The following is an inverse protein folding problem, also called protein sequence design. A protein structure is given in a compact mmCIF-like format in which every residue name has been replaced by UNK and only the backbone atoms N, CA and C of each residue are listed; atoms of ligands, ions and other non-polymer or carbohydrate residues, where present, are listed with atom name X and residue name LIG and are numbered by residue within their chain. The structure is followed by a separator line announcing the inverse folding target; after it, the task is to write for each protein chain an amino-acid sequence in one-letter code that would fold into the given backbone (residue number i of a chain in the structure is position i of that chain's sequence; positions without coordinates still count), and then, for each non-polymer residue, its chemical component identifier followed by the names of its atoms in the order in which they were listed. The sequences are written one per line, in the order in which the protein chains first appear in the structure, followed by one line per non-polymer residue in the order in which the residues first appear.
data_IF_143058746365
#
_entry.id   IF_143058746365
#
_cell.length_a   1.000
_cell.length_b   1.000
_cell.length_c   1.000
_cell.angle_alpha   90.00
_cell.angle_beta   90.00
_cell.angle_gamma   90.00
#
_symmetry.space_group_name_H-M   'P 1'
#
loop_
_entity.id
_entity.type
_entity.pdbx_description
1 polymer ?
#
# COMPACT_ATOMS: atom_id res chain seq x y z
N UNK A 1 36.28 24.69 -29.85
CA UNK A 1 35.81 23.87 -30.71
C UNK A 1 35.28 22.58 -29.99
N UNK A 2 36.39 22.10 -29.06
CA UNK A 2 36.20 20.92 -27.70
C UNK A 2 35.03 21.11 -27.11
N UNK A 3 35.10 22.12 -26.58
CA UNK A 3 34.47 22.45 -25.05
C UNK A 3 32.62 22.28 -25.43
N UNK A 4 32.10 22.56 -26.43
CA UNK A 4 30.65 22.80 -26.74
C UNK A 4 30.65 21.34 -27.25
N UNK A 5 31.15 20.37 -27.74
CA UNK A 5 30.69 19.21 -27.88
C UNK A 5 30.77 17.99 -26.94
N UNK A 6 31.37 18.45 -25.64
CA UNK A 6 31.42 17.83 -24.65
C UNK A 6 30.43 17.94 -23.56
N UNK A 7 29.48 19.45 -23.92
CA UNK A 7 28.51 19.85 -22.93
C UNK A 7 27.41 19.12 -23.50
N UNK A 8 27.04 18.75 -24.93
CA UNK A 8 26.09 18.20 -25.46
C UNK A 8 26.22 17.07 -25.27
N UNK A 9 27.31 16.20 -25.46
CA UNK A 9 27.08 15.06 -24.97
C UNK A 9 26.67 14.58 -23.43
N UNK A 10 27.00 15.60 -22.37
CA UNK A 10 26.92 15.15 -20.85
C UNK A 10 25.42 15.49 -20.85
N UNK A 11 24.85 16.25 -21.47
CA UNK A 11 23.57 16.60 -21.16
C UNK A 11 22.52 15.73 -21.86
N UNK A 12 23.18 14.68 -22.95
CA UNK A 12 22.19 14.12 -23.58
C UNK A 12 22.70 12.42 -22.95
N UNK A 13 23.27 12.52 -21.70
CA UNK A 13 23.88 11.56 -20.81
C UNK A 13 22.79 11.41 -19.84
N UNK A 14 22.79 12.81 -19.40
CA UNK A 14 22.15 13.50 -18.43
C UNK A 14 20.27 12.82 -18.74
N UNK A 15 20.45 13.32 -19.78
CA UNK A 15 19.08 13.27 -19.81
C UNK A 15 18.30 11.45 -20.20
N UNK A 16 19.20 10.57 -20.63
CA UNK A 16 19.08 9.12 -20.87
C UNK A 16 18.63 8.64 -19.05
N UNK A 17 19.69 8.96 -18.45
CA UNK A 17 20.00 8.79 -17.00
C UNK A 17 18.46 8.82 -16.31
N UNK A 18 17.32 10.08 -16.57
CA UNK A 18 16.66 10.70 -15.85
C UNK A 18 15.25 10.10 -16.76
N UNK A 19 15.29 9.65 -17.78
CA UNK A 19 14.73 8.76 -18.90
C UNK A 19 14.14 7.37 -18.63
N UNK A 20 14.87 6.95 -17.86
CA UNK A 20 15.21 5.20 -17.11
C UNK A 20 14.19 4.75 -15.76
N UNK A 21 14.00 5.74 -15.40
CA UNK A 21 12.86 5.66 -13.68
C UNK A 21 11.93 4.91 -14.22
N UNK A 22 11.12 4.07 -13.62
CA UNK A 22 10.01 4.10 -13.84
C UNK A 22 8.95 4.30 -12.55
N UNK A 23 8.10 4.54 -12.62
CA UNK A 23 6.86 5.42 -11.68
C UNK A 23 5.90 4.41 -11.18
N UNK A 24 5.63 4.65 -10.35
CA UNK A 24 4.30 3.64 -9.58
C UNK A 24 3.14 3.63 -10.89
N UNK A 25 2.71 4.62 -11.12
CA UNK A 25 1.62 5.00 -12.46
C UNK A 25 1.87 3.87 -13.42
N UNK A 26 3.17 3.68 -13.68
CA UNK A 26 3.70 2.51 -14.88
C UNK A 26 3.96 1.15 -14.66
N UNK A 27 3.30 1.05 -13.07
CA UNK A 27 3.30 -0.52 -12.77
C UNK A 27 2.21 -0.78 -12.17
N UNK A 28 1.36 0.53 -11.27
CA UNK A 28 -0.03 -0.26 -10.92
C UNK A 28 -0.90 0.89 -10.90
N UNK A 29 -2.40 0.69 -11.32
CA UNK A 29 -3.42 1.94 -11.26
C UNK A 29 -4.56 1.07 -10.10
N UNK A 30 -4.99 2.25 -9.83
CA UNK A 30 -6.68 2.05 -8.98
C UNK A 30 -7.73 2.05 -9.70
N UNK A 31 -8.08 0.98 -10.00
CA UNK A 31 -9.33 0.83 -10.71
C UNK A 31 -10.81 0.60 -9.74
N UNK A 32 -12.05 0.98 -10.19
CA UNK A 32 -13.35 1.22 -9.48
C UNK A 32 -13.42 -0.08 -8.93
N UNK A 33 -13.71 -1.07 -7.54
CA UNK A 33 -13.96 -2.34 -7.01
C UNK A 33 -15.31 -2.31 -7.51
N UNK A 34 -15.59 -3.54 -8.29
CA UNK A 34 -17.13 -4.10 -8.25
C UNK A 34 -17.19 -5.60 -7.64
N UNK A 35 -17.74 -6.04 -6.95
CA UNK A 35 -17.92 -8.05 -6.31
C UNK A 35 -17.94 -8.77 -7.11
N UNK A 36 -18.85 -8.53 -8.52
CA UNK A 36 -19.03 -9.43 -9.92
C UNK A 36 -18.40 -9.05 -10.90
N UNK A 37 -16.67 -7.99 -10.69
CA UNK A 37 -16.51 -8.26 -11.77
C UNK A 37 -14.40 -7.86 -11.30
N UNK A 38 -14.16 -8.51 -10.62
CA UNK A 38 -12.58 -8.43 -10.36
C UNK A 38 -11.35 -8.29 -11.37
N UNK A 39 -10.84 -7.22 -11.57
CA UNK A 39 -9.52 -7.60 -12.80
C UNK A 39 -9.21 -8.95 -12.61
N UNK A 40 -8.70 -9.21 -13.80
CA UNK A 40 -7.66 -10.76 -13.75
C UNK A 40 -6.16 -10.08 -13.29
N UNK A 41 -5.71 -8.94 -13.29
CA UNK A 41 -4.74 -8.22 -12.89
C UNK A 41 -4.69 -7.45 -11.83
N UNK A 42 -5.90 -8.18 -10.79
CA UNK A 42 -5.56 -7.46 -9.33
C UNK A 42 -4.55 -8.01 -8.44
N UNK A 43 -3.86 -7.49 -8.05
CA UNK A 43 -3.14 -7.78 -6.72
C UNK A 43 -3.50 -8.75 -5.91
N UNK A 44 -3.53 -9.96 -6.11
CA UNK A 44 -3.45 -10.88 -4.83
C UNK A 44 -2.65 -10.76 -4.02
N UNK A 45 -2.99 -11.10 -2.32
CA UNK A 45 -1.84 -10.50 -1.57
C UNK A 45 -2.10 -11.55 -0.54
N UNK A 46 -2.75 -12.60 -0.85
CA UNK A 46 -2.88 -14.34 -0.46
C UNK A 46 -4.01 -14.57 -0.26
N UNK A 47 -4.75 -15.39 0.66
CA UNK A 47 -5.87 -15.70 0.92
C UNK A 47 -6.48 -15.98 2.30
N UNK A 48 -7.89 -15.82 2.62
CA UNK A 48 -8.52 -16.01 3.88
C UNK A 48 -8.44 -17.73 4.08
N UNK A 49 -8.94 -17.87 5.34
CA UNK A 49 -8.70 -19.31 6.02
C UNK A 49 -9.47 -20.32 5.00
N UNK A 50 -10.85 -19.17 4.86
CA UNK A 50 -11.76 -20.30 3.48
C UNK A 50 -11.39 -20.43 1.98
N UNK A 51 -10.23 -20.03 1.88
CA UNK A 51 -9.51 -19.94 0.64
C UNK A 51 -9.95 -18.87 -0.42
N UNK A 52 -10.89 -18.06 0.10
CA UNK A 52 -10.82 -17.31 -0.50
C UNK A 52 -9.48 -16.11 -0.84
N UNK A 53 -9.82 -15.39 -2.02
CA UNK A 53 -8.69 -14.55 -2.34
C UNK A 53 -8.99 -13.13 -1.67
N UNK A 54 -7.65 -12.24 -1.30
CA UNK A 54 -7.49 -11.12 -0.94
C UNK A 54 -6.99 -10.64 -1.60
N UNK A 55 -7.48 -9.34 -2.08
CA UNK A 55 -6.88 -7.92 -2.54
C UNK A 55 -6.78 -7.08 -2.05
N UNK A 56 -5.63 -5.98 -2.83
CA UNK A 56 -5.01 -4.61 -1.94
C UNK A 56 -6.69 -3.25 -2.42
N UNK A 57 -7.33 -2.90 -1.67
CA UNK A 57 -8.80 -1.98 -1.86
C UNK A 57 -7.79 -0.51 -1.09
N UNK A 58 -8.56 0.36 -1.83
CA UNK A 58 -8.25 1.61 -1.39
C UNK A 58 -9.69 2.14 -1.21
N UNK A 59 -9.81 3.20 0.15
CA UNK A 59 -11.00 3.76 0.28
C UNK A 59 -10.76 5.60 0.80
N UNK A 60 -11.50 6.30 0.19
CA UNK A 60 -11.68 7.39 1.09
C UNK A 60 -11.91 7.84 1.72
N UNK A 61 -11.74 8.45 3.11
CA UNK A 61 -12.78 8.49 4.02
C UNK A 61 -13.07 10.14 4.14
N UNK A 62 -13.81 11.20 5.05
CA UNK A 62 -14.00 11.72 5.95
C UNK A 62 -14.85 11.67 7.04
N UNK A 63 -14.24 12.32 7.86
CA UNK A 63 -14.86 12.66 9.29
C UNK A 63 -14.30 14.00 10.02
N UNK A 64 -14.97 14.49 10.94
CA UNK A 64 -14.75 15.98 11.80
C UNK A 64 -13.49 15.50 11.72
N UNK A 65 -12.88 14.89 12.13
CA UNK A 65 -11.09 15.20 12.73
C UNK A 65 -10.15 14.48 11.54
N UNK A 66 -10.48 13.86 10.61
CA UNK A 66 -9.28 13.80 9.75
C UNK A 66 -10.10 12.98 8.65
N UNK A 67 -9.45 12.80 7.65
CA UNK A 67 -9.80 12.86 5.98
C UNK A 67 -8.53 11.98 5.22
N UNK A 68 -8.83 10.79 5.01
CA UNK A 68 -7.68 10.11 4.26
C UNK A 68 -8.05 9.65 2.81
N UNK A 69 -7.11 8.77 2.33
CA UNK A 69 -6.93 7.66 1.41
C UNK A 69 -6.50 6.42 1.72
N UNK A 70 -6.83 5.69 2.00
CA UNK A 70 -5.89 3.98 2.98
C UNK A 70 -6.51 3.30 2.29
N UNK A 71 -5.62 1.98 2.10
CA UNK A 71 -5.20 0.37 2.02
C UNK A 71 -6.13 -0.20 2.49
N UNK A 72 -6.72 -0.48 2.36
CA UNK A 72 -8.27 -1.92 2.56
C UNK A 72 -7.73 -3.36 2.37
N UNK A 73 -8.23 -4.53 3.01
CA UNK A 73 -8.33 -5.48 2.64
C UNK A 73 -9.88 -5.84 1.83
N UNK A 74 -9.73 -6.49 0.47
CA UNK A 74 -11.10 -6.39 0.14
C UNK A 74 -11.13 -8.11 -0.67
N UNK A 75 -11.99 -8.78 0.28
CA UNK A 75 -12.14 -10.39 0.37
C UNK A 75 -13.02 -10.49 -0.72
N UNK A 76 -12.54 -11.64 -1.75
CA UNK A 76 -12.92 -12.09 -2.79
C UNK A 76 -14.78 -12.39 -2.18
N UNK A 77 -15.45 -12.27 -3.35
CA UNK A 77 -17.31 -12.31 -2.90
C UNK A 77 -17.97 -11.31 -2.17
N UNK A 78 -17.08 -10.33 -1.38
CA UNK A 78 -17.51 -9.59 -0.55
C UNK A 78 -17.50 -7.86 -0.97
N UNK A 79 -19.05 -7.41 -0.70
CA UNK A 79 -19.33 -6.08 -1.44
C UNK A 79 -18.67 -4.83 -0.43
N UNK A 80 -18.34 -5.51 0.76
CA UNK A 80 -17.57 -4.07 1.82
C UNK A 80 -16.02 -4.66 1.94
N UNK A 81 -15.65 -3.48 2.27
CA UNK A 81 -13.94 -3.79 2.35
C UNK A 81 -13.52 -3.19 4.26
N UNK A 82 -12.98 -3.79 4.94
CA UNK A 82 -12.82 -3.46 6.16
C UNK A 82 -11.07 -2.37 6.16
N UNK A 83 -11.52 -1.21 5.94
CA UNK A 83 -10.32 -0.29 6.71
C UNK A 83 -9.63 0.13 8.04
N UNK A 84 -8.76 0.32 7.71
CA UNK A 84 -8.06 1.09 9.44
C UNK A 84 -8.56 2.65 9.00
N UNK A 85 -9.33 3.52 10.21
CA UNK A 85 -9.41 4.88 9.90
C UNK A 85 -8.98 5.14 11.57
N UNK A 86 -7.78 6.01 11.06
CA UNK A 86 -6.88 6.67 12.12
C UNK A 86 -6.55 4.78 12.68
N UNK A 87 -7.09 4.64 13.75
CA UNK A 87 -7.15 2.97 14.24
C UNK A 87 -8.49 2.39 14.94
N UNK A 88 -9.53 2.90 14.57
CA UNK A 88 -10.79 2.13 13.95
C UNK A 88 -10.80 1.70 12.99
N UNK A 89 -11.53 0.35 13.12
CA UNK A 89 -12.26 -0.69 11.79
C UNK A 89 -13.31 0.34 11.55
N UNK A 90 -13.21 0.60 10.12
CA UNK A 90 -14.23 0.91 9.33
C UNK A 90 -14.58 0.00 8.26
N UNK A 91 -16.05 0.10 8.19
CA UNK A 91 -16.01 -0.73 7.13
C UNK A 91 -17.09 -0.06 6.00
N UNK A 92 -16.45 -0.33 4.82
CA UNK A 92 -16.61 0.46 3.51
C UNK A 92 -17.24 -0.06 2.52
N UNK A 93 -18.53 -0.09 1.86
CA UNK A 93 -19.12 -0.56 1.12
C UNK A 93 -19.13 0.65 -0.47
N UNK A 94 -19.23 1.35 -0.21
CA UNK A 94 -18.89 2.27 -1.46
C UNK A 94 -17.55 2.60 -1.72
N UNK A 95 -17.37 3.47 -2.78
CA UNK A 95 -16.26 4.37 -3.44
C UNK A 95 -14.95 3.35 -2.94
N UNK A 96 -15.01 2.30 -2.95
CA UNK A 96 -14.01 1.11 -2.90
C UNK A 96 -13.48 0.91 -4.35
N UNK A 97 -11.62 1.31 -4.34
CA UNK A 97 -11.15 0.89 -5.32
C UNK A 97 -9.94 -0.30 -5.16
N UNK A 98 -9.87 -0.97 -5.99
CA UNK A 98 -8.93 -2.10 -6.59
C UNK A 98 -7.51 -1.81 -6.89
N UNK A 99 -6.50 -2.15 -6.04
CA UNK A 99 -5.62 -2.49 -6.94
C UNK A 99 -5.17 -3.40 -7.99
N UNK A 100 -4.41 -2.55 -9.43
CA UNK A 100 -4.32 -4.14 -10.46
C UNK A 100 -2.99 -3.51 -11.06
N UNK A 101 -2.55 -4.74 -11.52
CA UNK A 101 -1.04 -4.33 -12.11
C UNK A 101 -1.47 -3.97 -13.34
N UNK A 102 -0.04 -2.91 -13.89
CA UNK A 102 0.15 -2.60 -15.04
C UNK A 102 1.31 -3.31 -16.24
N UNK A 103 0.71 -3.65 -17.64
CA UNK A 103 2.19 -3.88 -18.30
C UNK A 103 2.81 -5.16 -17.51
N UNK A 104 4.48 -5.39 -17.18
CA UNK A 104 4.86 -6.27 -16.94
C UNK A 104 4.91 -6.36 -15.41
N UNK A 105 3.75 -5.73 -14.63
CA UNK A 105 3.83 -5.27 -13.11
C UNK A 105 5.00 -6.85 -12.55
N UNK A 106 4.24 -8.17 -12.78
CA UNK A 106 4.91 -9.60 -12.39
C UNK A 106 6.59 -8.97 -12.14
N UNK A 107 7.01 -8.85 -12.53
CA UNK A 107 8.33 -8.70 -12.81
C UNK A 107 9.06 -7.86 -11.71
N UNK A 108 7.82 -6.37 -11.54
CA UNK A 108 8.76 -5.19 -11.05
C UNK A 108 8.43 -5.01 -9.65
N UNK A 109 7.07 -5.68 -9.21
CA UNK A 109 6.31 -5.32 -8.14
C UNK A 109 6.63 -6.83 -7.23
N UNK A 110 7.12 -6.58 -6.21
CA UNK A 110 7.43 -7.43 -5.27
C UNK A 110 7.15 -7.36 -3.36
N UNK A 111 7.19 -8.13 -2.73
CA UNK A 111 7.09 -7.95 -1.42
C UNK A 111 8.27 -7.92 -0.85
N UNK A 112 8.35 -6.77 0.13
CA UNK A 112 10.07 -6.96 0.69
C UNK A 112 9.58 -7.04 2.24
N UNK A 113 10.31 -7.81 2.85
CA UNK A 113 10.66 -7.83 4.48
C UNK A 113 11.33 -6.57 4.45
N UNK A 114 10.95 -6.15 5.85
CA UNK A 114 11.21 -5.50 6.53
C UNK A 114 10.94 -4.91 7.94
N UNK A 115 12.21 -4.86 8.73
CA UNK A 115 11.73 -4.37 10.04
C UNK A 115 11.72 -2.44 10.48
N UNK A 116 10.32 -2.54 11.02
CA UNK A 116 9.93 -1.22 11.33
C UNK A 116 11.26 -0.08 11.32
N UNK A 117 12.19 -0.23 11.83
CA UNK A 117 13.24 0.42 11.85
C UNK A 117 14.41 0.41 10.95
N UNK A 118 13.99 -0.01 9.89
CA UNK A 118 14.72 0.06 8.51
C UNK A 118 13.80 0.51 7.54
N UNK A 119 12.22 0.54 7.52
CA UNK A 119 11.37 1.03 6.53
C UNK A 119 11.52 2.64 5.70
N UNK A 120 12.51 3.26 6.37
CA UNK A 120 12.92 4.42 5.80
C UNK A 120 14.22 4.46 4.97
N UNK A 121 14.73 4.10 5.45
CA UNK A 121 15.77 3.20 4.57
C UNK A 121 15.69 2.74 2.81
N UNK A 122 14.41 2.53 2.76
CA UNK A 122 13.76 1.92 1.65
C UNK A 122 13.61 3.05 0.20
N UNK A 123 13.63 4.11 1.11
CA UNK A 123 13.67 5.50 0.36
C UNK A 123 15.11 5.86 -0.21
N UNK A 124 16.13 5.52 0.06
CA UNK A 124 17.59 5.56 -0.43
C UNK A 124 17.52 5.01 -1.16
N UNK A 125 16.83 3.58 -1.71
CA UNK A 125 17.66 2.71 -2.98
C UNK A 125 17.43 3.59 -4.51
N UNK A 126 18.13 3.64 -5.39
CA UNK A 126 17.74 4.00 -6.72
C UNK A 126 17.42 2.76 -7.38
N UNK A 127 16.82 1.78 -6.53
CA UNK A 127 16.70 0.25 -8.02
C UNK A 127 14.74 0.02 -7.58
N UNK A 128 14.72 1.04 -6.56
CA UNK A 128 13.13 0.57 -6.06
C UNK A 128 12.67 1.28 -5.07
N UNK A 129 11.30 1.42 -5.63
CA UNK A 129 10.51 2.10 -4.33
C UNK A 129 9.56 1.48 -3.62
N UNK A 130 8.82 2.06 -2.05
CA UNK A 130 7.65 1.58 -1.86
C UNK A 130 6.60 1.93 -2.35
N UNK A 131 5.38 1.32 -2.90
CA UNK A 131 4.47 1.31 -3.15
C UNK A 131 3.53 2.41 -2.40
N UNK A 132 3.06 3.55 -2.83
CA UNK A 132 2.05 4.45 -2.12
C UNK A 132 0.87 4.58 -2.02
N UNK A 133 0.01 4.02 -0.78
CA UNK A 133 -1.72 4.15 -1.30
C UNK A 133 -1.62 5.01 -1.61
N UNK A 134 -1.61 6.28 -0.73
CA UNK A 134 -2.30 7.82 -0.21
C UNK A 134 -2.13 8.44 0.88
N UNK A 135 -2.57 8.56 1.47
CA UNK A 135 -2.22 9.99 2.61
C UNK A 135 -3.72 9.97 3.71
N UNK A 136 -2.91 10.32 5.17
CA UNK A 136 -4.11 10.68 5.97
C UNK A 136 -3.68 12.44 6.35
N UNK A 137 -4.85 12.93 6.50
CA UNK A 137 -5.03 14.43 7.12
C UNK A 137 -5.50 14.77 8.59
N UNK A 138 -4.94 14.79 9.91
CA UNK A 138 -5.43 15.33 10.37
C UNK A 138 -6.07 17.02 10.71
N UNK A 139 -6.73 17.04 11.84
CA UNK A 139 -7.54 18.79 12.22
C UNK A 139 -6.38 19.67 11.92
N UNK A 140 -4.89 18.69 12.75
CA UNK A 140 -3.57 19.46 12.79
C UNK A 140 -2.88 19.47 11.31
N UNK A 141 -2.03 20.53 11.42
CA UNK A 141 -1.32 20.49 9.32
C UNK A 141 -0.22 19.23 9.26
N UNK A 142 -0.62 18.02 9.84
CA UNK A 142 0.00 17.11 8.98
C UNK A 142 -0.45 15.86 7.75
N UNK A 143 0.58 16.20 7.03
CA UNK A 143 0.31 15.05 6.16
C UNK A 143 0.68 14.16 5.84
N UNK A 144 0.13 12.51 5.94
CA UNK A 144 0.89 11.60 6.03
C UNK A 144 1.10 10.59 4.78
N UNK A 145 1.96 10.68 4.37
CA UNK A 145 2.46 9.31 3.07
C UNK A 145 1.86 8.10 3.81
N UNK A 146 1.16 7.39 3.09
CA UNK A 146 0.44 5.72 3.26
C UNK A 146 1.42 4.86 2.44
N UNK A 147 1.83 4.07 3.22
CA UNK A 147 2.72 2.79 2.19
C UNK A 147 1.82 1.51 2.48
N UNK A 148 1.55 0.67 1.56
CA UNK A 148 0.74 -0.87 1.50
C UNK A 148 2.10 -1.69 2.34
N UNK A 149 1.55 -2.12 3.72
CA UNK A 149 1.96 -3.14 4.34
C UNK A 149 1.51 -4.42 4.31
N UNK A 150 1.75 -5.79 4.61
CA UNK A 150 0.88 -7.36 5.28
C UNK A 150 2.03 -7.46 6.59
N UNK A 151 1.74 -8.14 7.30
CA UNK A 151 2.38 -8.76 8.33
C UNK A 151 2.96 -10.33 7.49
N UNK A 152 4.13 -10.38 8.32
CA UNK A 152 5.28 -11.67 7.90
C UNK A 152 4.97 -13.03 9.00
N UNK A 153 4.28 -13.09 9.56
CA UNK A 153 3.27 -14.21 10.45
C UNK A 153 2.19 -14.51 10.23
N UNK A 154 1.88 -15.87 10.72
CA UNK A 154 0.36 -16.82 10.70
C UNK A 154 -0.01 -16.90 9.40
N UNK A 155 0.46 -16.77 8.30
CA UNK A 155 -0.34 -16.51 7.13
C UNK A 155 -0.81 -15.31 6.51
N UNK A 156 -1.11 -14.50 7.55
CA UNK A 156 -2.10 -13.38 7.63
C UNK A 156 -2.13 -12.37 6.32
N UNK A 157 -2.20 -12.52 5.20
CA UNK A 157 -2.15 -12.00 4.37
C UNK A 157 -3.16 -10.22 4.26
N UNK A 158 -3.17 -10.51 5.47
CA UNK A 158 -4.17 -8.63 5.49
C UNK A 158 -3.48 -7.61 5.15
N UNK A 159 -4.14 -6.78 4.06
CA UNK A 159 -3.60 -5.12 4.02
C UNK A 159 -3.61 -3.98 5.13
N UNK A 160 -1.98 -3.65 5.41
CA UNK A 160 -2.11 -2.50 6.24
C UNK A 160 -1.93 -1.01 5.54
N UNK A 161 -1.33 -0.12 6.41
CA UNK A 161 -1.00 0.94 6.04
C UNK A 161 -0.14 1.18 7.19
N UNK A 162 1.36 1.66 6.58
CA UNK A 162 2.29 2.16 7.24
C UNK A 162 2.36 3.57 6.90
N UNK A 163 2.81 4.20 7.98
CA UNK A 163 3.27 5.62 8.18
C UNK A 163 4.51 5.94 8.15
N UNK A 164 4.80 7.10 7.55
CA UNK A 164 6.21 8.20 6.92
C UNK A 164 6.42 8.76 7.98
N UNK A 165 5.42 9.72 8.13
CA UNK A 165 5.10 11.06 8.52
C UNK A 165 4.24 11.54 9.41
N UNK A 166 3.62 10.56 10.57
CA UNK A 166 2.79 10.85 11.52
C UNK A 166 2.92 11.41 12.89
N UNK A 167 2.30 12.53 12.97
CA UNK A 167 2.44 13.56 14.04
C UNK A 167 3.03 12.59 15.33
N UNK A 168 2.65 11.53 16.11
CA UNK A 168 2.56 10.77 16.77
C UNK A 168 3.91 9.82 16.26
N UNK A 169 5.00 10.15 16.71
CA UNK A 169 6.33 9.43 15.80
C UNK A 169 6.24 7.76 16.15
N UNK A 170 6.09 7.58 17.30
CA UNK A 170 5.48 6.26 17.74
C UNK A 170 5.12 5.20 16.64
N UNK A 171 4.19 5.82 16.05
CA UNK A 171 3.36 5.46 14.80
C UNK A 171 4.21 5.32 13.25
N UNK A 172 4.97 5.75 13.42
CA UNK A 172 5.78 6.39 12.00
C UNK A 172 6.60 4.82 11.83
N UNK A 173 6.22 4.05 11.12
CA UNK A 173 7.43 3.12 10.21
C UNK A 173 6.66 1.77 10.72
N UNK A 174 5.80 1.69 11.55
CA UNK A 174 5.02 0.68 12.20
C UNK A 174 3.71 0.49 11.15
N UNK A 175 3.40 -0.55 10.70
CA UNK A 175 1.99 -0.41 10.09
C UNK A 175 1.26 -1.27 11.20
N UNK A 176 -0.19 -1.01 11.10
CA UNK A 176 -1.36 -1.30 11.30
C UNK A 176 -2.11 -1.94 10.47
N UNK A 177 -2.36 -2.95 10.39
CA UNK A 177 -3.33 -4.05 9.90
C UNK A 177 -5.09 -4.20 10.69
N UNK A 178 -5.78 -4.19 9.59
CA UNK A 178 -7.61 -4.92 10.36
C UNK A 178 -7.14 -5.84 9.87
N UNK A 179 -7.17 -7.19 10.71
CA UNK A 179 -7.48 -8.32 10.92
C UNK A 179 -8.62 -9.25 10.94
N UNK A 180 -9.25 -10.43 10.35
CA UNK A 180 -10.20 -11.20 10.93
C UNK A 180 -9.78 -12.33 11.78
N UNK A 181 -10.32 -12.63 12.82
CA UNK A 181 -9.66 -12.97 14.02
C UNK A 181 -10.65 -14.40 13.94
N UNK A 182 -10.38 -15.44 13.72
CA UNK A 182 -11.06 -16.70 13.18
C UNK A 182 -11.44 -17.77 14.35
N UNK A 183 -10.36 -17.54 15.25
CA UNK A 183 -10.43 -18.24 16.44
C UNK A 183 -11.38 -17.73 17.61
N UNK A 184 -12.29 -16.87 17.44
CA UNK A 184 -13.61 -15.98 18.40
C UNK A 184 -14.42 -16.58 17.41
N UNK A 185 -15.41 -17.47 18.35
CA UNK A 185 -16.39 -18.00 18.49
C UNK A 185 -17.72 -17.58 18.01
N UNK A 186 -17.52 -16.01 18.46
CA UNK A 186 -18.73 -14.55 18.37
C UNK A 186 -19.01 -13.99 17.13
N UNK A 187 -19.68 -14.33 15.70
CA UNK A 187 -19.69 -13.93 14.74
C UNK A 187 -19.67 -12.43 14.04
N UNK A 188 -19.54 -11.20 14.94
CA UNK A 188 -19.77 -10.24 14.52
C UNK A 188 -18.46 -9.35 15.08
N UNK A 189 -17.26 -9.74 16.05
CA UNK A 189 -16.43 -8.92 16.49
C UNK A 189 -15.18 -9.12 16.54
N UNK A 190 -15.00 -9.77 15.53
CA UNK A 190 -13.75 -10.91 14.98
C UNK A 190 -12.88 -9.59 14.14
N UNK A 191 -12.69 -8.23 14.14
CA UNK A 191 -11.69 -7.65 13.38
C UNK A 191 -11.16 -7.40 14.61
N UNK A 192 -9.86 -6.91 14.10
CA UNK A 192 -8.63 -6.53 15.25
C UNK A 192 -7.55 -5.92 14.60
N UNK A 193 -7.06 -4.69 15.10
CA UNK A 193 -5.89 -4.12 14.31
C UNK A 193 -4.85 -4.80 15.22
N UNK A 194 -4.00 -5.24 14.19
CA UNK A 194 -2.54 -5.56 15.03
C UNK A 194 -1.46 -4.81 14.20
N UNK A 195 -0.58 -4.61 15.37
CA UNK A 195 0.81 -3.52 15.02
C UNK A 195 1.98 -4.67 14.56
N UNK A 196 2.80 -4.71 13.63
CA UNK A 196 4.04 -5.22 13.74
C UNK A 196 5.87 -4.59 13.29
N UNK A 197 6.43 -5.34 14.96
CA UNK A 197 7.79 -5.23 14.50
C UNK A 197 8.29 -5.56 13.20
N UNK A 198 8.24 -5.85 12.70
CA UNK A 198 8.50 -6.83 11.24
C UNK A 198 6.86 -6.87 10.41
N UNK A 199 7.53 -7.03 8.88
CA UNK A 199 6.24 -6.67 8.07
C UNK A 199 7.09 -6.76 6.29
N UNK A 200 6.11 -6.72 5.48
CA UNK A 200 6.15 -6.78 3.92
C UNK A 200 5.89 -5.65 3.17
N UNK A 201 6.70 -4.86 2.61
CA UNK A 201 5.98 -3.64 2.38
C UNK A 201 5.90 -4.14 0.20
N UNK A 202 4.90 -3.84 0.04
CA UNK A 202 4.66 -4.09 -1.22
C UNK A 202 5.84 -2.96 -1.78
N UNK A 203 6.72 -3.10 -2.91
CA UNK A 203 7.21 -2.32 -3.83
C UNK A 203 7.63 -2.56 -5.10
N UNK A 204 8.05 -1.46 -5.70
CA UNK A 204 8.17 -1.61 -7.33
C UNK A 204 9.44 -1.33 -7.81
N UNK A 205 10.10 -1.86 -8.77
CA UNK A 205 11.40 -1.58 -9.06
C UNK A 205 11.40 -0.74 -9.86
N UNK A 206 12.35 0.41 -10.39
CA UNK A 206 12.69 1.64 -11.43
C UNK A 206 12.92 1.28 -12.32
#
# INVERSE_FOLDING_TARGET
MIFKVLFLTLTVVAAQLVFGRRFQDDVVEWVDYHVNSIPENAINVGKTQDNKNIYIGLVHFVHEQAEGLVPTSIVEGEECAYGLQEFNITQYCDNIKILVGRNDYKDTLYWQYVAAINFTKLFNSDDHRPVRAGWETFRWPCNTSIYIGRPNFDNRNWVGKIFNSHINWQWNDLPAYPYINFSDPYKYDHIRVQWAGVYDVLMFKN
#
